data_IF_063088967242
#
_entry.id   IF_063088967242
#
_cell.length_a   1.000
_cell.length_b   1.000
_cell.length_c   1.000
_cell.angle_alpha   90.00
_cell.angle_beta   90.00
_cell.angle_gamma   90.00
#
_symmetry.space_group_name_H-M   'P 1'
#
loop_
_entity.id
_entity.type
_entity.pdbx_description
1 polymer ?
#
# COMPACT_ATOMS: atom_id res chain seq x y z
N UNK A 1 47.41 18.36 -5.26
CA UNK A 1 46.33 17.66 -4.20
C UNK A 1 45.14 18.72 -3.88
N UNK A 2 44.33 19.07 -4.36
CA UNK A 2 43.48 20.00 -3.31
C UNK A 2 42.93 19.29 -1.86
N UNK A 3 42.80 20.38 -1.02
CA UNK A 3 42.64 20.25 0.12
C UNK A 3 41.29 19.34 0.63
N UNK A 4 40.40 19.48 -0.44
CA UNK A 4 39.00 19.03 -0.70
C UNK A 4 39.28 17.15 -0.83
N UNK A 5 39.80 17.02 -1.75
CA UNK A 5 40.37 15.47 -2.65
C UNK A 5 41.14 14.76 -0.88
N UNK A 6 41.99 15.54 -0.06
CA UNK A 6 42.93 15.10 0.74
C UNK A 6 41.69 14.66 2.31
N UNK A 7 40.91 15.68 2.45
CA UNK A 7 39.60 15.84 3.15
C UNK A 7 38.66 14.46 3.41
N UNK A 8 38.52 14.48 1.81
CA UNK A 8 37.19 13.32 1.41
C UNK A 8 38.26 11.45 1.68
N UNK A 9 39.50 11.72 1.12
CA UNK A 9 40.12 9.85 1.67
C UNK A 9 40.55 10.01 3.06
N UNK A 10 40.47 11.38 4.11
CA UNK A 10 40.89 10.78 5.44
C UNK A 10 39.49 10.36 5.71
N UNK A 11 38.30 10.67 5.26
CA UNK A 11 37.17 10.32 5.85
C UNK A 11 36.92 8.96 5.25
N UNK A 12 36.84 9.03 4.14
CA UNK A 12 36.21 7.34 3.58
C UNK A 12 37.41 6.19 4.24
N UNK A 13 38.29 6.61 4.46
CA UNK A 13 39.80 5.67 5.01
C UNK A 13 38.73 5.30 6.70
N UNK A 14 38.32 6.24 7.00
CA UNK A 14 37.73 6.26 8.79
C UNK A 14 36.77 5.18 8.62
N UNK A 15 35.69 6.06 7.99
CA UNK A 15 34.53 4.78 7.47
C UNK A 15 34.63 3.87 6.86
N UNK A 16 35.57 2.94 6.64
CA UNK A 16 35.89 1.76 6.30
C UNK A 16 35.55 1.73 4.23
N UNK A 17 35.25 3.23 4.03
CA UNK A 17 34.57 2.78 2.50
C UNK A 17 35.41 2.85 1.06
N UNK A 18 35.46 2.18 0.07
CA UNK A 18 36.12 2.17 -0.79
C UNK A 18 36.36 3.88 -1.41
N UNK A 19 37.92 3.88 -2.03
CA UNK A 19 38.37 5.21 -2.43
C UNK A 19 37.55 5.50 -3.64
N UNK A 20 36.66 5.05 -4.31
CA UNK A 20 36.27 4.61 -5.91
C UNK A 20 34.76 5.04 -5.43
N UNK A 21 34.58 4.44 -4.17
CA UNK A 21 32.98 5.11 -4.13
C UNK A 21 32.21 6.73 -3.88
N UNK A 22 31.06 6.59 -4.74
CA UNK A 22 30.99 8.53 -5.05
C UNK A 22 29.98 8.52 -3.97
N UNK A 23 29.57 9.99 -3.70
CA UNK A 23 28.79 10.53 -2.41
C UNK A 23 27.09 9.76 -2.93
N UNK A 24 26.97 10.32 -4.37
CA UNK A 24 25.63 9.49 -5.35
C UNK A 24 25.87 8.20 -5.10
N UNK A 25 26.70 6.79 -5.19
CA UNK A 25 26.33 5.95 -5.04
C UNK A 25 26.06 5.20 -3.32
N UNK A 26 26.30 5.99 -2.32
CA UNK A 26 25.91 6.01 -0.69
C UNK A 26 24.42 5.98 -0.77
N UNK A 27 23.82 7.44 -1.36
CA UNK A 27 22.73 7.97 -1.32
C UNK A 27 21.58 7.31 -1.87
N UNK A 28 21.92 6.97 -3.14
CA UNK A 28 21.06 5.87 -3.98
C UNK A 28 20.31 4.83 -3.15
N UNK A 29 20.73 4.30 -1.95
CA UNK A 29 20.11 3.15 -1.51
C UNK A 29 18.38 3.57 -0.64
N UNK A 30 18.36 4.79 -0.70
CA UNK A 30 16.88 5.08 -0.21
C UNK A 30 15.52 4.83 -1.55
N UNK A 31 16.37 4.59 -2.69
CA UNK A 31 15.15 4.75 -3.81
C UNK A 31 14.56 3.04 -4.14
N UNK A 32 15.02 2.06 -3.82
CA UNK A 32 14.66 0.75 -4.00
C UNK A 32 13.25 1.08 -3.02
N UNK A 33 12.39 1.32 -4.17
CA UNK A 33 10.95 1.62 -3.72
C UNK A 33 11.02 -0.40 -3.90
N UNK A 34 10.97 -1.24 -2.58
CA UNK A 34 10.60 -2.98 -2.82
C UNK A 34 9.21 -2.75 -4.04
N UNK A 35 8.90 -3.05 -4.95
CA UNK A 35 7.56 -3.25 -5.29
C UNK A 35 7.56 -4.38 -4.81
N UNK A 36 6.72 -4.78 -3.56
CA UNK A 36 5.99 -5.48 -3.40
C UNK A 36 5.35 -6.69 -4.02
N UNK A 37 6.18 -7.71 -4.23
CA UNK A 37 5.52 -8.73 -5.18
C UNK A 37 4.15 -8.83 -5.10
N UNK A 38 3.22 -8.88 -6.28
CA UNK A 38 1.74 -9.32 -5.57
C UNK A 38 1.69 -10.39 -5.35
N UNK A 39 1.47 -10.14 -3.87
CA UNK A 39 0.96 -11.25 -3.44
C UNK A 39 -0.38 -12.53 -3.78
N UNK A 40 -0.08 -13.56 -4.16
CA UNK A 40 -0.92 -14.40 -5.34
C UNK A 40 -2.37 -14.33 -4.31
N UNK A 41 -3.58 -14.29 -4.78
CA UNK A 41 -4.39 -14.00 -3.87
C UNK A 41 -4.65 -15.17 -3.31
N UNK A 42 -5.11 -15.32 -2.03
CA UNK A 42 -5.73 -16.64 -1.66
C UNK A 42 -6.81 -17.10 -2.60
N UNK A 43 -7.05 -18.34 -3.12
CA UNK A 43 -7.75 -18.66 -3.64
C UNK A 43 -9.18 -18.78 -3.22
N UNK A 44 -9.29 -17.58 -1.84
CA UNK A 44 -10.79 -17.19 -1.68
C UNK A 44 -11.13 -16.42 -2.82
N UNK A 45 -12.26 -17.13 -3.59
CA UNK A 45 -13.58 -16.47 -4.15
C UNK A 45 -13.78 -15.38 -4.04
N UNK A 46 -14.01 -14.80 -2.70
CA UNK A 46 -14.68 -13.83 -1.83
C UNK A 46 -13.25 -13.04 -1.67
N UNK A 47 -12.93 -11.38 -2.61
CA UNK A 47 -12.23 -10.88 -2.64
C UNK A 47 -12.56 -9.41 -2.77
N UNK A 48 -11.93 -8.42 -2.09
CA UNK A 48 -12.82 -7.13 -1.84
C UNK A 48 -12.36 -6.09 -3.25
N UNK A 49 -12.99 -5.25 -3.62
CA UNK A 49 -12.58 -4.42 -4.47
C UNK A 49 -13.51 -3.05 -4.37
N UNK A 50 -12.80 -1.99 -4.74
CA UNK A 50 -13.31 -0.86 -4.79
C UNK A 50 -14.91 -0.93 -5.93
N UNK A 51 -15.79 -0.11 -4.74
CA UNK A 51 -16.85 -0.02 -5.67
C UNK A 51 -17.11 0.85 -6.91
N UNK A 52 -17.47 0.22 -8.06
CA UNK A 52 -17.48 1.13 -9.38
C UNK A 52 -18.18 2.23 -9.44
N UNK A 53 -17.55 3.54 -9.58
CA UNK A 53 -18.33 4.66 -9.70
C UNK A 53 -19.40 5.00 -10.92
N UNK A 54 -20.75 5.29 -10.54
CA UNK A 54 -21.50 5.91 -11.12
C UNK A 54 -21.19 6.36 -12.62
N UNK A 55 -21.78 6.21 -13.83
CA UNK A 55 -21.11 7.29 -14.42
C UNK A 55 -21.49 8.79 -14.72
N UNK A 56 -22.37 9.12 -14.02
CA UNK A 56 -22.62 10.22 -13.73
C UNK A 56 -22.16 11.18 -12.55
N UNK A 57 -21.32 10.50 -12.01
CA UNK A 57 -20.77 10.70 -10.37
C UNK A 57 -19.45 11.29 -10.38
N UNK A 58 -19.78 13.07 -10.09
CA UNK A 58 -18.79 13.81 -9.73
C UNK A 58 -17.25 13.31 -9.17
N UNK A 59 -17.09 12.68 -8.40
CA UNK A 59 -16.11 11.95 -7.30
C UNK A 59 -15.54 10.71 -7.64
N UNK A 60 -14.44 10.58 -7.58
CA UNK A 60 -13.31 9.90 -8.17
C UNK A 60 -13.67 8.54 -7.02
N UNK A 61 -14.17 8.72 -6.10
CA UNK A 61 -14.68 7.76 -4.85
C UNK A 61 -15.96 7.55 -4.62
N UNK A 62 -16.99 6.20 -4.92
CA UNK A 62 -17.85 6.05 -4.17
C UNK A 62 -18.12 5.32 -3.28
N UNK A 63 -19.15 5.63 -2.34
CA UNK A 63 -19.31 5.16 -0.91
C UNK A 63 -20.58 4.69 -0.95
N UNK A 64 -20.60 3.14 -0.75
CA UNK A 64 -21.97 2.54 0.78
C UNK A 64 -22.19 2.65 1.65
N UNK A 65 -23.11 2.04 2.41
CA UNK A 65 -23.98 1.69 3.37
C UNK A 65 -23.11 0.26 3.60
N UNK A 66 -21.95 -0.24 4.73
CA UNK A 66 -21.80 -1.64 4.66
C UNK A 66 -23.00 -2.42 5.26
N UNK A 67 -23.36 -3.17 4.56
CA UNK A 67 -24.28 -4.26 4.84
C UNK A 67 -24.35 -5.06 6.63
N UNK A 68 -23.31 -5.13 7.28
CA UNK A 68 -23.12 -5.89 8.24
C UNK A 68 -22.87 -4.86 9.04
N UNK A 69 -22.78 -3.97 9.20
CA UNK A 69 -23.03 -2.51 10.29
C UNK A 69 -24.37 -2.33 10.45
N UNK A 70 -25.21 -2.62 9.36
CA UNK A 70 -26.31 -1.71 8.94
C UNK A 70 -27.29 -2.96 10.05
N UNK A 71 -27.52 -4.29 9.40
CA UNK A 71 -27.46 -5.31 10.29
C UNK A 71 -27.58 -4.99 12.49
N UNK A 72 -26.04 -4.86 12.24
CA UNK A 72 -25.71 -4.38 13.74
C UNK A 72 -26.37 -2.67 14.32
N UNK A 73 -27.67 -2.15 13.68
CA UNK A 73 -27.64 -0.79 14.14
C UNK A 73 -26.30 0.43 14.02
N UNK A 74 -25.69 -0.13 12.99
CA UNK A 74 -24.65 0.74 13.41
C UNK A 74 -23.97 1.27 11.84
N UNK A 75 -24.60 2.85 11.48
CA UNK A 75 -24.08 2.76 10.01
C UNK A 75 -22.69 3.36 10.04
N UNK A 76 -21.79 2.54 9.18
CA UNK A 76 -20.52 3.01 8.62
C UNK A 76 -20.78 3.16 6.84
N UNK A 77 -20.15 4.01 6.81
CA UNK A 77 -19.75 3.84 4.70
C UNK A 77 -18.27 3.19 4.67
N UNK A 78 -18.58 2.47 3.20
CA UNK A 78 -17.41 1.66 2.81
C UNK A 78 -17.12 2.11 1.41
N UNK A 79 -16.18 2.09 0.99
CA UNK A 79 -15.60 2.07 -0.39
C UNK A 79 -15.49 0.87 -1.25
N UNK A 80 -15.56 -0.52 -0.70
CA UNK A 80 -15.63 -1.64 -0.97
C UNK A 80 -16.66 -2.68 -0.66
N UNK A 81 -16.73 -3.32 -1.97
CA UNK A 81 -17.79 -4.50 -2.07
C UNK A 81 -16.83 -5.64 -2.35
N UNK A 82 -17.78 -6.47 -2.00
CA UNK A 82 -16.84 -8.18 -2.26
C UNK A 82 -17.56 -7.88 -3.78
N UNK A 83 -16.13 -8.73 -4.76
CA UNK A 83 -16.46 -8.94 -6.08
C UNK A 83 -17.90 -9.86 -6.40
N UNK A 84 -17.56 -11.10 -5.98
CA UNK A 84 -18.70 -12.12 -5.86
C UNK A 84 -20.07 -11.64 -5.55
N UNK A 85 -20.13 -11.23 -4.72
CA UNK A 85 -21.52 -11.15 -3.54
C UNK A 85 -21.77 -9.88 -4.41
N UNK A 86 -21.34 -8.73 -4.68
CA UNK A 86 -21.45 -6.66 -5.16
C UNK A 86 -22.37 -6.51 -3.59
N UNK A 87 -21.39 -7.17 -2.79
CA UNK A 87 -22.40 -6.45 -1.07
C UNK A 87 -21.22 -5.27 -0.70
N UNK A 88 -21.59 -4.18 -0.39
CA UNK A 88 -20.51 -3.51 0.37
C UNK A 88 -20.29 -3.93 2.01
N UNK A 89 -18.98 -3.84 1.94
CA UNK A 89 -18.98 -4.52 2.96
C UNK A 89 -17.81 -3.77 3.60
N UNK A 90 -17.17 -3.41 5.21
CA UNK A 90 -16.01 -3.34 5.38
C UNK A 90 -15.06 -4.20 5.58
N UNK A 91 -13.42 -3.28 4.92
CA UNK A 91 -12.52 -4.46 5.18
C UNK A 91 -12.61 -4.98 6.65
N UNK A 92 -11.82 -6.22 6.67
CA UNK A 92 -11.29 -7.03 8.03
C UNK A 92 -12.71 -7.50 8.44
N UNK A 93 -13.20 -7.14 9.80
CA UNK A 93 -14.02 -8.18 10.56
C UNK A 93 -15.28 -8.03 9.69
N UNK A 94 -15.94 -7.34 8.95
CA UNK A 94 -17.06 -6.84 8.57
C UNK A 94 -17.61 -8.13 7.30
N UNK A 95 -15.70 -8.05 6.40
CA UNK A 95 -16.56 -8.80 5.41
C UNK A 95 -15.61 -10.49 5.86
N UNK A 96 -15.31 -10.45 6.68
CA UNK A 96 -14.90 -11.87 6.79
C UNK A 96 -16.36 -12.68 7.98
N UNK A 97 -17.18 -11.85 9.24
CA UNK A 97 -18.02 -12.33 9.35
C UNK A 97 -19.41 -12.51 8.73
N UNK A 98 -19.34 -12.09 7.30
CA UNK A 98 -19.57 -12.09 5.77
C UNK A 98 -20.03 -13.28 5.50
N UNK A 99 -19.02 -13.88 5.33
CA UNK A 99 -18.51 -15.36 4.48
C UNK A 99 -18.33 -16.26 5.43
N UNK A 100 -18.34 -16.14 6.18
CA UNK A 100 -18.25 -17.41 7.76
C UNK A 100 -19.81 -17.88 7.94
N UNK A 101 -20.71 -16.88 7.78
CA UNK A 101 -22.24 -17.02 7.96
C UNK A 101 -22.63 -18.07 6.69
#
# INVERSE_FOLDING_TARGET
MRFKEFRDLIIKNFLQISPTVTATDLFHLKNQKHRKQPNEAPDDKHYQEPIPVPENFKRSKYFKNCKQCTKNKTRKQTQLQCKECTVPLCAGKCFESWHKE
#
